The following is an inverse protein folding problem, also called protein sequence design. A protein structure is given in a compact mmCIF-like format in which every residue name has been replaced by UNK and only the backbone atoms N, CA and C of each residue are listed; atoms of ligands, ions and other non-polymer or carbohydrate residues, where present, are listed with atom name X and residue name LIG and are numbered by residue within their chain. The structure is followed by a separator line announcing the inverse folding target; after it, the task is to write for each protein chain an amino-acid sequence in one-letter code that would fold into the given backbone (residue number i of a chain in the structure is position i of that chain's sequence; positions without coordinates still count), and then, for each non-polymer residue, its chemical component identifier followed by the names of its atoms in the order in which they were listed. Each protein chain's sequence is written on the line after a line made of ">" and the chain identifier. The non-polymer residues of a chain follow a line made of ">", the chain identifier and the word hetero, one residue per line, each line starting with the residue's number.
data_IF_670594915528
#
_entry.id   IF_670594915528
#
_cell.length_a   1.000
_cell.length_b   1.000
_cell.length_c   1.000
_cell.angle_alpha   90.00
_cell.angle_beta   90.00
_cell.angle_gamma   90.00
#
_symmetry.space_group_name_H-M   'P 1'
#
loop_
_entity.id
_entity.type
_entity.pdbx_description
1 polymer ?
#
# COMPACT_ATOMS: atom_id res chain seq x y z
N UNK A 1 3.13 20.49 0.49
CA UNK A 1 1.54 20.82 -0.30
C UNK A 1 1.16 19.29 -1.06
N UNK A 2 0.18 18.93 -0.92
CA UNK A 2 -0.08 17.79 -1.80
C UNK A 2 -0.69 18.27 -2.85
N UNK A 3 -0.14 17.21 -4.09
CA UNK A 3 -0.16 17.88 -5.30
C UNK A 3 -1.49 17.34 -5.95
N UNK A 4 -1.55 17.64 -6.89
CA UNK A 4 -3.00 16.75 -8.18
C UNK A 4 -2.74 15.83 -7.79
N UNK A 5 -1.37 14.96 -8.30
CA UNK A 5 -0.79 13.90 -8.99
C UNK A 5 -1.17 13.01 -7.91
N UNK A 6 -0.79 13.65 -6.72
CA UNK A 6 -1.06 12.67 -4.96
C UNK A 6 -2.27 11.76 -4.70
N UNK A 7 -3.52 13.49 -4.85
CA UNK A 7 -4.99 12.95 -4.92
C UNK A 7 -5.33 12.09 -6.04
N UNK A 8 -4.71 12.29 -6.93
CA UNK A 8 -5.31 11.32 -8.48
C UNK A 8 -5.28 9.94 -8.16
N UNK A 9 -3.64 9.65 -7.49
CA UNK A 9 -2.97 8.41 -6.91
C UNK A 9 -3.52 7.66 -6.29
N UNK A 10 -4.10 8.84 -4.94
CA UNK A 10 -4.81 8.25 -3.80
C UNK A 10 -6.59 7.66 -4.00
N UNK A 11 -6.62 8.29 -4.65
CA UNK A 11 -8.31 7.77 -5.75
C UNK A 11 -8.38 6.80 -6.51
N UNK A 12 -7.47 6.61 -7.21
CA UNK A 12 -6.84 5.46 -8.22
C UNK A 12 -7.16 4.68 -7.22
N UNK A 13 -5.84 4.33 -6.24
CA UNK A 13 -6.22 3.00 -4.93
C UNK A 13 -7.50 3.16 -4.49
N UNK A 14 -8.07 3.71 -4.07
CA UNK A 14 -9.80 3.70 -3.76
C UNK A 14 -10.67 3.16 -4.71
N UNK A 15 -10.44 3.33 -6.16
CA UNK A 15 -11.01 2.73 -6.76
C UNK A 15 -10.79 1.15 -7.26
N UNK A 16 -9.56 0.66 -6.84
CA UNK A 16 -8.86 -0.30 -7.36
C UNK A 16 -9.53 -1.35 -5.96
N UNK A 17 -9.44 -0.73 -4.87
CA UNK A 17 -10.03 -1.40 -4.02
C UNK A 17 -11.33 -1.59 -3.85
N UNK A 18 -12.25 -1.24 -4.44
CA UNK A 18 -13.78 -1.21 -4.39
C UNK A 18 -13.82 -2.21 -5.70
N UNK A 19 -13.06 -1.97 -6.60
CA UNK A 19 -13.24 -2.83 -7.61
C UNK A 19 -12.67 -4.23 -7.31
N UNK A 20 -11.75 -4.63 -6.65
CA UNK A 20 -11.24 -5.79 -5.69
C UNK A 20 -11.95 -5.99 -4.14
N UNK A 21 -13.03 -5.58 -4.25
CA UNK A 21 -13.65 -5.74 -2.87
C UNK A 21 -14.23 -7.43 -2.59
N UNK A 22 -14.61 -8.08 -3.68
CA UNK A 22 -14.73 -9.63 -3.57
C UNK A 22 -13.73 -10.65 -3.07
N UNK A 23 -12.59 -10.17 -3.46
CA UNK A 23 -11.14 -10.84 -3.60
C UNK A 23 -10.64 -10.78 -2.20
N UNK A 24 -11.42 -10.20 -1.48
CA UNK A 24 -10.70 -9.65 -0.25
C UNK A 24 -11.21 -11.58 0.95
N UNK A 25 -10.62 -11.46 1.48
CA UNK A 25 -10.87 -13.08 2.65
C UNK A 25 -9.98 -14.31 2.38
N UNK A 26 -9.78 -15.08 3.17
CA UNK A 26 -8.71 -16.33 2.83
C UNK A 26 -9.81 -17.41 2.07
N UNK A 27 -10.70 -17.47 2.10
CA UNK A 27 -11.22 -18.23 1.49
C UNK A 27 -12.07 -18.21 -0.36
N UNK A 28 -11.35 -17.11 -0.67
CA UNK A 28 -12.09 -16.81 -2.46
C UNK A 28 -11.21 -17.40 -3.47
N UNK A 29 -12.39 -18.04 -4.07
CA UNK A 29 -11.13 -18.56 -5.30
C UNK A 29 -11.30 -17.82 -6.46
N UNK A 30 -9.95 -17.38 -6.24
CA UNK A 30 -8.85 -16.63 -7.15
C UNK A 30 -7.80 -16.87 -7.38
N UNK A 31 -6.89 -15.94 -8.26
CA UNK A 31 -5.28 -16.36 -8.64
C UNK A 31 -4.80 -15.85 -7.07
N UNK A 32 -3.78 -15.84 -6.60
CA UNK A 32 -3.13 -15.64 -5.49
C UNK A 32 -3.07 -14.17 -5.56
N UNK A 33 -2.38 -13.66 -7.44
CA UNK A 33 -2.03 -12.41 -7.48
C UNK A 33 -2.94 -11.43 -7.33
N UNK A 34 -4.21 -11.84 -7.55
CA UNK A 34 -5.51 -10.60 -7.44
C UNK A 34 -5.88 -10.66 -5.75
N UNK A 35 -5.65 -11.84 -5.33
CA UNK A 35 -5.95 -11.76 -3.55
C UNK A 35 -4.92 -11.09 -2.68
N UNK A 36 -4.05 -11.09 -3.56
CA UNK A 36 -2.47 -10.31 -2.67
C UNK A 36 -3.19 -8.78 -2.81
N UNK A 37 -3.10 -8.50 -4.48
CA UNK A 37 -3.40 -7.00 -4.33
C UNK A 37 -4.75 -6.39 -4.07
N UNK A 38 -5.81 -7.29 -3.67
CA UNK A 38 -6.74 -6.52 -3.18
C UNK A 38 -6.87 -6.74 -1.42
N UNK A 39 -6.20 -7.35 -1.08
CA UNK A 39 -5.31 -7.30 0.75
C UNK A 39 -4.35 -6.14 0.37
N UNK A 40 -3.85 -6.11 -0.36
CA UNK A 40 -3.02 -4.67 -0.40
C UNK A 40 -3.77 -2.94 -0.57
N UNK A 41 -4.69 -3.40 -1.57
CA UNK A 41 -5.33 -1.99 -1.78
C UNK A 41 -6.38 -1.79 -0.11
N UNK A 42 -6.69 -2.92 -0.05
CA UNK A 42 -7.24 -2.99 1.58
C UNK A 42 -6.30 -2.32 2.49
N UNK A 43 -4.99 -2.82 2.70
CA UNK A 43 -4.12 -2.10 3.62
C UNK A 43 -3.87 -1.02 3.78
N UNK A 44 -4.09 -0.01 2.74
CA UNK A 44 -3.21 1.14 2.40
C UNK A 44 -4.39 2.02 2.39
N UNK A 45 -5.74 1.82 2.21
CA UNK A 45 -6.82 2.42 1.79
C UNK A 45 -7.19 3.92 2.90
N UNK A 46 -7.13 3.45 4.35
CA UNK A 46 -7.27 4.64 5.44
C UNK A 46 -6.29 5.24 4.84
N UNK A 47 -4.48 4.75 4.84
CA UNK A 47 -3.87 6.10 4.49
C UNK A 47 -3.79 7.00 2.99
N UNK A 48 -4.52 6.09 1.95
CA UNK A 48 -4.61 6.67 0.50
C UNK A 48 -6.52 7.59 0.89
N UNK A 49 -7.27 7.64 1.70
CA UNK A 49 -8.19 8.92 2.32
C UNK A 49 -7.62 10.04 2.59
N UNK A 50 -6.43 9.74 3.89
CA UNK A 50 -5.53 10.53 4.69
C UNK A 50 -4.98 11.29 3.36
N UNK A 51 -4.46 10.91 2.35
CA UNK A 51 -3.38 11.37 1.15
C UNK A 51 -4.97 12.18 0.42
N UNK A 52 -5.23 11.93 0.34
CA UNK A 52 -6.84 12.27 -0.70
C UNK A 52 -7.62 13.98 0.12
N UNK A 53 -7.56 13.78 1.34
CA UNK A 53 -8.34 14.47 2.14
C UNK A 53 -7.21 15.77 2.82
N UNK A 54 -6.07 15.06 2.45
CA UNK A 54 -5.06 16.56 3.30
C UNK A 54 -5.21 16.01 4.77
N UNK A 55 -5.27 14.37 5.29
CA UNK A 55 -5.04 14.31 6.77
C UNK A 55 -3.74 13.82 7.13
N UNK A 56 -3.76 13.23 7.88
CA UNK A 56 -2.35 12.73 8.28
C UNK A 56 -2.01 11.39 7.61
N UNK A 57 -0.77 11.11 6.87
CA UNK A 57 -0.51 9.48 6.59
C UNK A 57 0.09 8.97 7.62
N UNK A 58 -0.53 7.83 7.92
CA UNK A 58 -0.05 7.38 9.05
C UNK A 58 1.10 5.97 8.42
N UNK A 59 2.11 6.22 8.04
CA UNK A 59 3.15 5.55 7.62
C UNK A 59 3.08 3.75 8.69
N UNK A 60 3.70 4.17 9.92
CA UNK A 60 3.95 3.10 10.59
C UNK A 60 2.71 1.75 10.61
N UNK A 61 1.59 2.72 10.36
CA UNK A 61 -0.15 1.79 10.27
C UNK A 61 -0.34 1.25 8.62
N UNK A 62 0.41 1.80 8.13
CA UNK A 62 0.13 1.29 6.42
C UNK A 62 1.34 -0.08 6.97
N UNK A 63 2.84 0.30 7.17
CA UNK A 63 3.43 -0.68 7.00
C UNK A 63 3.21 -1.78 7.79
N UNK A 64 2.66 -1.59 9.08
CA UNK A 64 2.25 -2.81 9.83
C UNK A 64 1.12 -3.98 9.05
N UNK A 65 0.25 -3.10 8.69
CA UNK A 65 -0.80 -3.50 7.32
C UNK A 65 -0.55 -4.34 6.36
N UNK A 66 0.31 -3.86 5.66
CA UNK A 66 1.02 -4.43 4.70
C UNK A 66 1.61 -5.82 5.18
N UNK A 67 2.77 -6.15 6.34
CA UNK A 67 2.82 -7.10 6.29
C UNK A 67 1.76 -8.20 7.12
N UNK A 68 1.55 -7.66 7.27
CA UNK A 68 0.07 -8.59 7.66
C UNK A 68 -0.67 -9.26 7.06
N UNK A 69 -0.13 -9.01 5.47
CA UNK A 69 -0.90 -9.75 4.15
C UNK A 69 -0.15 -10.83 4.45
N UNK A 70 1.15 -11.15 4.45
CA UNK A 70 1.89 -12.32 4.80
C UNK A 70 1.44 -13.22 5.09
N UNK A 71 0.50 -13.20 6.76
CA UNK A 71 0.43 -14.21 7.29
C UNK A 71 -1.40 -14.56 7.14
N UNK A 72 -1.75 -13.51 6.65
CA UNK A 72 -2.99 -13.70 6.32
C UNK A 72 -3.08 -14.72 4.84
N UNK A 73 -2.02 -14.48 3.91
CA UNK A 73 -2.12 -15.48 2.42
C UNK A 73 -1.23 -16.48 2.30
N UNK A 74 -0.53 -16.26 4.05
CA UNK A 74 0.93 -17.23 3.55
C UNK A 74 1.82 -16.82 2.40
N UNK A 75 2.04 -15.55 2.10
CA UNK A 75 2.89 -14.84 0.86
C UNK A 75 3.96 -14.00 1.44
N UNK A 76 4.99 -13.30 0.55
CA UNK A 76 6.28 -12.70 0.76
C UNK A 76 6.13 -11.23 -0.25
N UNK A 77 4.88 -11.13 -0.49
CA UNK A 77 4.98 -10.20 -1.28
C UNK A 77 4.44 -8.49 -0.51
N UNK A 78 4.14 -8.51 0.95
CA UNK A 78 4.23 -7.46 1.37
C UNK A 78 5.86 -7.18 1.85
N UNK A 79 6.23 -8.43 2.70
CA UNK A 79 7.67 -7.85 2.62
C UNK A 79 8.32 -7.15 1.55
N UNK A 80 8.47 -7.62 0.27
CA UNK A 80 8.89 -7.29 -0.99
C UNK A 80 8.56 -6.23 -1.46
N UNK A 81 7.32 -5.52 -1.26
CA UNK A 81 6.85 -4.06 -1.30
C UNK A 81 7.81 -3.40 -0.15
N UNK A 82 8.07 -3.80 1.46
CA UNK A 82 8.54 -2.51 2.17
C UNK A 82 10.07 -2.91 1.80
N UNK A 83 11.06 -3.86 1.79
CA UNK A 83 12.08 -4.16 1.50
C UNK A 83 12.68 -2.93 -0.03
N UNK A 84 11.57 -2.78 -0.86
CA UNK A 84 11.96 -1.93 -2.04
C UNK A 84 11.46 -0.43 -1.47
N UNK A 85 10.67 0.31 -0.84
CA UNK A 85 10.47 1.03 -0.13
C UNK A 85 11.52 1.48 1.00
N UNK A 86 11.85 1.09 2.42
CA UNK A 86 13.23 1.27 2.73
C UNK A 86 14.45 1.46 1.80
N UNK A 87 14.69 0.61 0.66
CA UNK A 87 15.78 0.79 -0.10
C UNK A 87 15.77 2.34 -0.59
N UNK A 88 14.60 2.85 -1.27
CA UNK A 88 14.84 3.97 -1.92
C UNK A 88 14.96 4.97 -1.11
N UNK A 89 14.03 5.29 0.36
CA UNK A 89 14.35 6.04 1.17
C UNK A 89 15.60 6.70 1.45
N UNK A 90 16.52 4.92 1.70
CA UNK A 90 17.61 5.22 2.17
C UNK A 90 18.69 5.38 0.64
N UNK A 91 18.49 5.44 -0.26
CA UNK A 91 19.36 5.99 -1.71
C UNK A 91 18.82 7.62 -1.30
N UNK A 92 17.73 7.85 -1.38
CA UNK A 92 17.41 9.40 -1.39
C UNK A 92 18.05 10.01 -0.27
N UNK A 93 18.10 9.64 1.07
CA UNK A 93 18.83 10.24 2.21
C UNK A 93 20.27 10.17 1.93
N UNK A 94 20.50 9.64 1.09
CA UNK A 94 22.55 8.95 0.44
C UNK A 94 22.48 10.24 0.05
N UNK A 95 21.86 10.09 -1.12
CA UNK A 95 21.91 11.37 -2.48
C UNK A 95 21.84 12.80 -1.83
N UNK A 96 20.49 13.17 -0.66
CA UNK A 96 20.90 14.47 0.09
C UNK A 96 21.62 15.04 0.71
N UNK A 97 22.31 14.72 1.40
CA UNK A 97 24.00 14.44 1.90
C UNK A 97 25.02 14.68 1.23
N UNK A 98 25.11 14.48 0.30
CA UNK A 98 26.40 14.53 -1.00
C UNK A 98 26.41 15.54 -1.80
N UNK A 99 25.47 16.87 -1.52
CA UNK A 99 25.10 18.07 -2.39
C UNK A 99 25.54 19.16 -1.46
#
# INVERSE_FOLDING_TARGET
>A
MLTDQTRLLALALLEIRTLLADYLGSDVDAPMSVRVAAHMAYALHNEAEAAYSNAEFQIDHATRKIAAIDEILGVTDGAALLSRFEIEAKVILDSAQSG
#
